data_IF_046710775001
#
_entry.id   IF_046710775001
#
_cell.length_a   1.000
_cell.length_b   1.000
_cell.length_c   1.000
_cell.angle_alpha   90.00
_cell.angle_beta   90.00
_cell.angle_gamma   90.00
#
_symmetry.space_group_name_H-M   'P 1'
#
loop_
_entity.id
_entity.type
_entity.pdbx_description
1 polymer ?
#
# COMPACT_ATOMS: atom_id res chain seq x y z
N UNK A 1 -17.48 1.58 10.64
CA UNK A 1 -16.53 1.29 11.72
C UNK A 1 -14.95 0.99 11.28
N UNK A 2 -14.73 2.12 10.55
CA UNK A 2 -13.10 2.86 10.18
C UNK A 2 -12.32 3.30 11.17
N UNK A 3 -11.64 3.01 11.92
CA UNK A 3 -10.60 3.29 12.72
C UNK A 3 -9.95 2.42 13.90
N UNK A 4 -8.81 1.73 13.43
CA UNK A 4 -7.48 1.34 14.40
C UNK A 4 -6.51 0.05 14.01
N UNK A 5 -6.65 0.29 12.28
CA UNK A 5 -6.02 -0.54 11.61
C UNK A 5 -4.33 0.15 11.29
N UNK A 6 -4.39 1.39 11.56
CA UNK A 6 -3.32 2.39 11.59
C UNK A 6 -1.73 1.78 11.58
N UNK A 7 -1.58 0.51 11.67
CA UNK A 7 -0.10 0.47 12.51
C UNK A 7 0.50 -0.58 11.67
N UNK A 8 0.18 -1.45 11.06
CA UNK A 8 0.77 -2.53 10.02
C UNK A 8 -0.56 -2.60 8.78
N UNK A 9 0.03 -1.59 7.81
CA UNK A 9 -0.70 -1.59 6.45
C UNK A 9 -0.09 -1.95 5.07
N UNK A 10 1.28 -2.51 5.56
CA UNK A 10 2.37 -2.62 4.92
C UNK A 10 2.52 -4.08 4.03
N UNK A 11 2.36 -4.17 3.17
CA UNK A 11 2.58 -5.59 2.26
C UNK A 11 3.07 -6.66 2.67
N UNK A 12 4.76 -6.01 3.37
CA UNK A 12 5.38 -7.18 4.03
C UNK A 12 4.97 -7.75 5.49
N UNK A 13 4.05 -6.94 6.33
CA UNK A 13 2.99 -6.97 7.11
C UNK A 13 2.13 -8.35 7.32
N UNK A 14 1.00 -8.22 5.96
CA UNK A 14 0.62 -8.88 5.39
C UNK A 14 1.12 -10.72 5.09
N UNK A 15 2.42 -10.56 4.34
CA UNK A 15 3.32 -11.71 4.24
C UNK A 15 3.72 -11.91 5.15
N UNK A 16 4.61 -11.05 6.17
CA UNK A 16 4.83 -12.29 7.90
C UNK A 16 3.81 -12.81 8.54
N UNK A 17 2.67 -11.80 8.03
CA UNK A 17 1.25 -13.22 8.99
C UNK A 17 0.96 -14.13 8.44
N UNK A 18 1.06 -14.55 6.46
CA UNK A 18 1.14 -15.36 5.99
C UNK A 18 1.96 -16.60 6.76
N UNK A 19 3.16 -16.28 6.83
CA UNK A 19 4.45 -17.10 6.64
C UNK A 19 4.06 -17.76 8.67
N UNK A 20 3.45 -16.70 9.47
CA UNK A 20 3.17 -17.30 10.82
C UNK A 20 2.30 -18.27 10.59
N UNK A 21 1.48 -18.06 9.82
CA UNK A 21 0.29 -18.78 9.77
C UNK A 21 0.45 -20.80 9.34
N UNK A 22 1.63 -20.44 8.60
CA UNK A 22 1.88 -21.80 8.46
C UNK A 22 3.34 -22.49 9.62
N UNK A 23 3.70 -21.62 10.39
CA UNK A 23 4.40 -22.38 11.60
C UNK A 23 5.16 -21.15 12.05
N UNK A 24 5.80 -21.42 13.55
CA UNK A 24 6.50 -19.73 14.35
C UNK A 24 7.75 -19.80 13.67
N UNK A 25 8.32 -18.92 13.58
CA UNK A 25 9.64 -18.47 13.00
C UNK A 25 10.27 -17.41 13.28
N UNK A 26 11.29 -17.63 13.64
CA UNK A 26 12.17 -16.64 14.06
C UNK A 26 12.38 -15.44 12.75
N UNK A 27 12.67 -13.76 12.87
CA UNK A 27 12.85 -12.92 11.58
C UNK A 27 13.86 -13.46 10.78
N UNK A 28 14.67 -13.82 10.64
CA UNK A 28 15.78 -13.91 9.94
C UNK A 28 15.61 -15.55 9.02
N UNK A 29 14.87 -16.43 9.73
CA UNK A 29 13.78 -17.48 8.89
C UNK A 29 12.98 -17.15 8.33
N UNK A 30 12.27 -16.23 8.26
CA UNK A 30 10.94 -15.43 7.60
C UNK A 30 11.67 -14.67 6.53
N UNK A 31 12.47 -13.54 6.28
CA UNK A 31 13.69 -13.38 5.60
C UNK A 31 14.42 -14.59 4.54
N UNK A 32 14.43 -15.37 4.84
CA UNK A 32 15.28 -16.87 4.14
C UNK A 32 13.78 -16.97 2.97
N UNK A 33 12.50 -17.79 3.77
CA UNK A 33 11.43 -18.14 3.65
C UNK A 33 10.59 -16.69 2.13
N UNK A 34 10.83 -15.28 2.45
CA UNK A 34 10.08 -14.33 1.66
C UNK A 34 11.28 -14.29 0.30
N UNK A 35 12.53 -14.55 0.60
CA UNK A 35 13.44 -14.35 -0.95
C UNK A 35 13.26 -15.20 -1.68
N UNK A 36 13.31 -16.76 -0.69
CA UNK A 36 13.01 -18.00 -1.36
C UNK A 36 11.91 -17.90 -2.67
N UNK A 37 10.95 -17.51 -1.82
CA UNK A 37 9.78 -17.27 -2.70
C UNK A 37 9.27 -16.04 -3.73
N UNK A 38 10.48 -15.66 -3.91
CA UNK A 38 10.63 -13.82 -4.76
C UNK A 38 10.04 -13.11 -4.43
N UNK A 39 9.71 -12.96 -2.82
CA UNK A 39 8.71 -11.41 -2.86
C UNK A 39 9.78 -10.14 -2.65
N UNK A 40 10.87 -10.31 -2.35
CA UNK A 40 11.84 -9.25 -2.55
C UNK A 40 11.51 -8.10 -4.17
N UNK A 41 10.67 -9.48 -4.61
CA UNK A 41 10.54 -8.48 -6.11
C UNK A 41 9.46 -7.44 -5.83
N UNK A 42 8.49 -8.40 -4.86
CA UNK A 42 7.28 -7.51 -5.31
C UNK A 42 7.12 -6.08 -4.19
N UNK A 43 7.74 -6.21 -2.66
CA UNK A 43 8.43 -5.27 -2.23
C UNK A 43 9.36 -4.93 -1.30
N UNK A 44 10.02 -4.24 -0.73
CA UNK A 44 11.02 -3.36 -0.19
C UNK A 44 11.62 -4.30 0.80
N UNK A 45 12.60 -5.90 0.78
CA UNK A 45 13.01 -6.57 1.81
C UNK A 45 14.11 -6.47 2.41
N UNK A 46 14.23 -5.49 3.58
CA UNK A 46 15.63 -5.22 4.20
C UNK A 46 15.48 -5.87 5.22
N UNK A 47 16.65 -6.18 6.06
CA UNK A 47 16.74 -6.66 7.53
C UNK A 47 15.99 -5.62 8.40
N UNK A 48 15.93 -4.46 8.23
CA UNK A 48 15.45 -3.27 9.23
C UNK A 48 14.14 -2.93 9.08
N UNK A 49 13.75 -3.25 7.52
CA UNK A 49 12.13 -3.18 7.40
C UNK A 49 11.49 -4.49 7.94
N UNK A 50 12.10 -5.84 8.05
CA UNK A 50 11.34 -6.60 8.70
C UNK A 50 11.33 -6.66 10.10
N UNK A 51 12.69 -6.34 10.26
CA UNK A 51 12.50 -6.43 12.06
C UNK A 51 11.49 -5.51 12.81
N UNK A 52 11.21 -4.17 11.90
CA UNK A 52 10.54 -3.19 12.11
C UNK A 52 8.92 -3.53 11.93
N UNK A 53 8.83 -4.04 11.09
CA UNK A 53 7.31 -4.87 10.80
C UNK A 53 7.11 -5.57 11.98
N UNK A 54 8.43 -6.49 12.74
CA UNK A 54 8.13 -7.39 13.46
C UNK A 54 7.46 -7.38 14.49
N UNK A 55 8.03 -5.77 15.05
CA UNK A 55 7.91 -5.66 16.36
C UNK A 55 6.45 -4.20 16.41
N UNK A 56 6.45 -3.64 15.34
CA UNK A 56 5.08 -3.51 14.62
C UNK A 56 3.54 -4.38 14.81
N UNK A 57 4.02 -5.38 14.78
CA UNK A 57 2.77 -6.71 14.56
C UNK A 57 3.06 -7.17 15.94
N UNK A 58 4.28 -7.45 17.41
CA UNK A 58 4.12 -7.59 18.53
C UNK A 58 3.64 -6.31 19.13
N UNK A 59 3.69 -5.09 19.12
CA UNK A 59 2.98 -3.88 19.70
C UNK A 59 1.42 -4.13 19.80
N UNK A 60 1.24 -4.71 18.36
CA UNK A 60 -0.11 -4.40 17.74
C UNK A 60 -0.90 -5.66 18.58
N UNK A 61 -0.15 -6.58 19.23
CA UNK A 61 -0.95 -7.99 19.84
C UNK A 61 -1.60 -9.01 18.57
N UNK A 62 -1.06 -8.57 17.26
CA UNK A 62 -0.77 -9.43 16.53
C UNK A 62 -0.21 -10.80 16.21
N UNK A 63 0.94 -10.27 16.92
CA UNK A 63 2.18 -11.76 16.95
C UNK A 63 2.77 -11.55 18.68
N UNK A 64 3.26 -12.93 18.86
CA UNK A 64 3.71 -12.94 20.64
C UNK A 64 5.23 -14.07 20.14
N UNK A 65 6.14 -13.89 21.21
CA UNK A 65 6.98 -14.22 21.83
C UNK A 65 6.68 -15.95 21.84
N UNK A 66 6.58 -16.58 21.34
CA UNK A 66 6.72 -18.41 21.62
C UNK A 66 7.45 -19.11 23.11
N UNK A 67 8.80 -19.01 22.05
CA UNK A 67 10.07 -19.02 22.89
C UNK A 67 11.27 -18.31 22.59
N UNK A 68 12.32 -18.80 23.29
CA UNK A 68 13.98 -18.28 23.04
C UNK A 68 14.28 -19.25 22.90
N UNK A 69 14.60 -19.98 21.86
CA UNK A 69 15.57 -21.10 22.06
C UNK A 69 16.95 -20.68 21.57
N UNK A 70 17.40 -21.28 23.21
CA UNK A 70 18.93 -21.24 23.03
C UNK A 70 19.43 -22.45 22.64
N UNK A 71 20.23 -22.18 21.52
CA UNK A 71 21.25 -23.57 20.51
C UNK A 71 22.61 -22.62 21.13
N UNK A 72 23.43 -23.27 22.21
CA UNK A 72 25.09 -22.81 22.31
C UNK A 72 25.25 -22.05 22.53
N UNK A 73 26.16 -21.63 22.20
CA UNK A 73 26.68 -20.07 22.83
C UNK A 73 26.35 -18.88 21.62
N UNK A 74 25.28 -19.18 20.46
CA UNK A 74 24.98 -18.35 20.20
C UNK A 74 23.97 -17.13 20.40
N UNK A 75 23.30 -16.16 20.59
CA UNK A 75 22.57 -15.54 21.39
C UNK A 75 21.26 -15.77 20.99
N UNK A 76 20.20 -15.47 21.79
CA UNK A 76 18.80 -15.76 22.37
C UNK A 76 17.89 -15.45 20.67
N UNK A 77 17.54 -16.53 20.09
CA UNK A 77 16.47 -16.47 18.65
C UNK A 77 15.42 -16.37 19.61
N UNK A 78 14.48 -15.52 19.41
CA UNK A 78 13.21 -15.47 19.47
C UNK A 78 12.38 -15.78 18.35
N UNK A 79 11.37 -16.62 18.86
CA UNK A 79 10.95 -17.22 17.36
C UNK A 79 9.13 -16.70 18.04
N UNK A 80 8.48 -15.97 16.97
CA UNK A 80 7.14 -15.47 17.01
C UNK A 80 6.07 -16.15 16.62
N UNK A 81 4.79 -16.30 17.00
CA UNK A 81 3.36 -17.25 16.26
C UNK A 81 2.70 -15.90 16.38
N UNK A 82 1.73 -16.59 16.00
CA UNK A 82 0.37 -15.84 15.98
C UNK A 82 -0.48 -16.02 17.28
N UNK A 83 -1.22 -14.72 17.86
CA UNK A 83 -1.84 -14.51 18.60
C UNK A 83 -3.32 -15.01 18.10
N UNK A 84 -4.45 -15.30 18.96
CA UNK A 84 -6.06 -15.17 18.51
C UNK A 84 -6.01 -13.99 18.44
N UNK A 85 -6.13 -13.09 18.35
CA UNK A 85 -6.60 -11.58 18.29
C UNK A 85 -5.72 -11.68 16.53
N UNK A 86 -4.50 -11.86 16.54
CA UNK A 86 -3.85 -11.74 15.24
C UNK A 86 -4.35 -12.45 14.11
N UNK A 87 -4.56 -13.87 14.16
CA UNK A 87 -5.24 -14.58 13.47
C UNK A 87 -6.34 -13.82 12.71
N UNK A 88 -7.74 -13.92 13.55
CA UNK A 88 -8.93 -12.85 13.24
C UNK A 88 -8.30 -11.64 12.08
N UNK A 89 -7.77 -10.88 13.07
CA UNK A 89 -7.47 -9.63 12.32
C UNK A 89 -6.79 -10.02 10.64
N UNK A 90 -5.58 -11.06 10.95
CA UNK A 90 -5.07 -10.86 9.41
C UNK A 90 -6.89 -11.75 8.67
N UNK A 91 -7.43 -12.50 8.98
CA UNK A 91 -8.19 -12.72 7.95
C UNK A 91 -9.62 -11.97 7.21
N UNK A 92 -9.63 -10.84 8.40
CA UNK A 92 -10.30 -9.73 8.14
C UNK A 92 -9.67 -8.65 7.43
N UNK A 93 -8.33 -8.40 7.49
CA UNK A 93 -7.75 -7.95 6.31
C UNK A 93 -7.49 -8.54 5.28
N UNK A 94 -7.28 -10.10 5.20
CA UNK A 94 -7.27 -10.35 3.14
C UNK A 94 -8.53 -10.61 3.42
N UNK A 95 -10.07 -10.46 3.74
CA UNK A 95 -11.27 -9.78 3.32
C UNK A 95 -11.41 -8.58 2.58
N UNK A 96 -11.12 -8.15 3.49
CA UNK A 96 -11.35 -6.31 2.92
C UNK A 96 -10.27 -5.84 2.10
N UNK A 97 -9.09 -6.30 1.92
CA UNK A 97 -8.27 -6.10 0.29
C UNK A 97 -8.64 -7.00 -0.69
N UNK A 98 -9.40 -7.82 -0.48
CA UNK A 98 -10.52 -9.10 -1.89
C UNK A 98 -11.54 -7.77 -2.02
N UNK A 99 -12.36 -7.62 -1.12
CA UNK A 99 -13.31 -6.59 -0.97
C UNK A 99 -13.55 -5.13 -1.68
N UNK A 100 -12.59 -4.85 -1.44
CA UNK A 100 -12.63 -3.03 -1.27
C UNK A 100 -11.00 -2.95 -1.84
N UNK A 101 -10.83 -2.05 -3.61
CA UNK A 101 -10.22 -2.03 -3.68
C UNK A 101 -9.46 -0.45 -2.98
N UNK A 102 -8.34 -0.71 -3.30
CA UNK A 102 -7.39 0.23 -2.79
C UNK A 102 -7.38 1.55 -2.93
N UNK A 103 -7.57 2.73 -2.75
CA UNK A 103 -7.75 3.74 -3.45
C UNK A 103 -6.32 3.96 -4.19
N UNK A 104 -5.12 3.57 -3.40
CA UNK A 104 -3.70 3.39 -4.26
C UNK A 104 -2.94 2.84 -4.68
N UNK A 105 -4.18 2.00 -5.39
CA UNK A 105 -4.15 0.75 -6.81
C UNK A 105 -3.27 1.17 -7.40
N UNK A 106 -2.21 1.88 -7.74
CA UNK A 106 -1.24 2.16 -9.11
C UNK A 106 -0.43 2.01 -9.50
N UNK A 107 -0.31 0.91 -10.53
CA UNK A 107 1.26 0.36 -11.00
C UNK A 107 2.05 1.71 -11.34
N UNK A 108 3.20 1.11 -10.99
CA UNK A 108 4.76 2.50 -11.29
C UNK A 108 4.46 3.05 -12.71
N UNK A 109 4.09 1.82 -13.67
CA UNK A 109 3.68 1.91 -15.31
C UNK A 109 2.98 2.78 -15.53
N UNK A 110 1.80 2.95 -14.80
CA UNK A 110 0.73 3.44 -15.04
C UNK A 110 0.45 4.89 -14.77
N UNK A 111 1.92 5.37 -13.67
CA UNK A 111 2.04 6.56 -13.52
C UNK A 111 3.03 7.26 -14.59
N UNK A 112 4.28 6.27 -15.47
CA UNK A 112 4.75 6.95 -16.31
C UNK A 112 3.98 6.74 -17.57
N UNK A 113 2.76 6.16 -17.54
CA UNK A 113 2.23 6.34 -18.81
C UNK A 113 1.37 7.50 -18.97
N UNK A 114 1.04 7.95 -17.97
CA UNK A 114 -0.17 9.12 -17.58
C UNK A 114 1.00 10.30 -18.44
N UNK A 115 2.68 10.36 -18.54
CA UNK A 115 3.63 11.47 -19.01
C UNK A 115 3.87 11.05 -20.33
N UNK A 116 3.26 9.78 -20.88
CA UNK A 116 3.76 9.81 -22.46
C UNK A 116 4.12 11.18 -22.83
N UNK A 117 3.36 11.84 -23.29
CA UNK A 117 3.32 13.20 -23.89
C UNK A 117 4.78 14.23 -23.46
N UNK A 118 5.15 13.80 -22.49
CA UNK A 118 6.52 14.31 -22.24
C UNK A 118 8.06 13.68 -23.00
N UNK A 119 7.24 12.79 -23.56
CA UNK A 119 8.43 11.52 -24.79
C UNK A 119 8.09 12.30 -26.13
N UNK A 120 9.24 12.22 -27.01
CA UNK A 120 8.98 12.38 -28.35
C UNK A 120 8.64 10.84 -28.76
N UNK A 121 7.17 10.69 -30.12
CA UNK A 121 6.58 10.12 -30.33
C UNK A 121 7.71 9.05 -30.95
N UNK A 122 8.40 8.56 -31.26
CA UNK A 122 9.83 7.74 -31.34
C UNK A 122 10.16 7.34 -30.38
N UNK A 123 10.84 8.12 -29.49
CA UNK A 123 11.23 7.47 -27.99
C UNK A 123 10.28 6.64 -27.40
N UNK A 124 8.84 7.55 -27.01
CA UNK A 124 7.52 6.76 -26.96
C UNK A 124 7.46 5.01 -27.23
N UNK A 125 7.48 5.35 -28.60
CA UNK A 125 7.24 3.79 -29.24
C UNK A 125 8.42 2.88 -29.20
N UNK A 126 9.74 3.35 -28.69
CA UNK A 126 10.63 2.84 -29.04
C UNK A 126 10.71 1.85 -26.71
N UNK A 127 10.66 3.14 -26.46
CA UNK A 127 10.01 2.27 -24.88
C UNK A 127 9.11 1.27 -24.56
N UNK A 128 7.95 1.67 -25.40
CA UNK A 128 7.08 0.76 -25.39
C UNK A 128 7.27 -0.70 -26.29
N UNK A 129 7.84 -0.42 -26.86
CA UNK A 129 8.63 -1.83 -27.63
C UNK A 129 9.46 -2.56 -26.70
N UNK A 130 10.35 -1.52 -26.06
CA UNK A 130 11.40 -2.49 -25.41
C UNK A 130 10.65 -3.33 -24.08
N UNK A 131 9.86 -2.26 -23.36
CA UNK A 131 8.92 -3.44 -22.58
C UNK A 131 7.95 -4.30 -22.86
N UNK A 132 7.41 -4.16 -23.83
CA UNK A 132 6.67 -5.54 -24.55
C UNK A 132 7.83 -6.98 -24.51
N UNK A 133 9.15 -6.32 -25.09
CA UNK A 133 9.69 -7.42 -25.43
C UNK A 133 10.33 -7.97 -23.76
N UNK A 134 10.57 -7.54 -22.57
CA UNK A 134 10.81 -7.56 -21.46
C UNK A 134 9.59 -7.81 -20.69
N UNK A 135 8.09 -7.58 -20.78
CA UNK A 135 7.22 -8.01 -20.26
C UNK A 135 6.72 -9.49 -20.92
N UNK A 136 7.17 -9.94 -22.02
CA UNK A 136 7.08 -11.52 -22.81
C UNK A 136 7.76 -12.10 -22.28
N UNK A 137 9.54 -12.15 -22.33
CA UNK A 137 10.01 -12.96 -21.48
C UNK A 137 9.66 -13.57 -20.17
N UNK A 138 9.25 -12.17 -19.09
CA UNK A 138 8.64 -12.32 -17.48
C UNK A 138 7.83 -13.51 -17.73
N UNK A 139 6.66 -13.09 -18.47
CA UNK A 139 5.78 -13.57 -18.93
C UNK A 139 5.70 -15.26 -18.95
N UNK A 140 6.81 -15.96 -20.01
CA UNK A 140 6.99 -17.49 -20.33
C UNK A 140 7.83 -17.75 -18.45
N UNK A 141 8.88 -17.02 -18.62
CA UNK A 141 9.07 -17.27 -17.19
C UNK A 141 8.11 -18.02 -15.78
N UNK A 142 6.85 -17.25 -15.75
CA UNK A 142 6.37 -17.22 -14.49
C UNK A 142 5.45 -18.36 -15.04
N UNK A 143 4.70 -18.02 -16.36
CA UNK A 143 4.03 -19.45 -16.94
C UNK A 143 4.92 -20.84 -16.84
N UNK A 144 6.28 -20.63 -16.92
CA UNK A 144 6.88 -21.76 -16.96
C UNK A 144 6.95 -22.30 -15.27
N UNK A 145 7.35 -21.49 -14.05
CA UNK A 145 7.11 -21.88 -13.14
C UNK A 145 5.58 -22.08 -12.55
N UNK A 146 4.93 -21.79 -13.37
CA UNK A 146 3.55 -21.77 -12.54
C UNK A 146 3.18 -23.72 -12.84
N UNK A 147 3.34 -23.78 -14.42
CA UNK A 147 3.12 -24.85 -14.29
C UNK A 147 3.82 -26.36 -14.00
N UNK A 148 5.24 -25.91 -13.64
CA UNK A 148 5.78 -26.75 -12.77
C UNK A 148 5.80 -27.23 -11.60
N UNK A 149 5.08 -26.02 -10.91
CA UNK A 149 4.65 -26.03 -9.43
C UNK A 149 3.50 -26.84 -9.37
N UNK A 150 2.11 -26.53 -10.56
CA UNK A 150 1.03 -27.26 -10.65
C UNK A 150 1.24 -28.58 -10.88
N UNK A 151 2.44 -29.13 -11.51
CA UNK A 151 2.70 -30.27 -12.41
C UNK A 151 3.30 -31.01 -11.14
N UNK A 152 3.51 -30.73 -10.11
CA UNK A 152 4.01 -31.63 -9.21
C UNK A 152 2.80 -32.19 -8.47
N UNK A 153 2.58 -33.61 -8.33
CA UNK A 153 1.20 -34.26 -7.62
C UNK A 153 0.93 -33.46 -6.45
N UNK A 154 -0.47 -33.34 -5.78
CA UNK A 154 -0.62 -32.83 -4.66
C UNK A 154 -0.53 -31.68 -4.51
N UNK A 155 -0.29 -30.42 -5.28
CA UNK A 155 -0.60 -29.32 -5.00
C UNK A 155 -1.87 -28.97 -5.62
N UNK A 156 -2.75 -28.33 -4.95
CA UNK A 156 -4.21 -27.60 -5.24
C UNK A 156 -3.78 -26.12 -5.84
N UNK A 157 -4.73 -26.25 -6.49
CA UNK A 157 -5.08 -24.74 -8.15
C UNK A 157 -4.86 -23.56 -7.32
N UNK A 158 -5.72 -23.75 -5.94
CA UNK A 158 -5.31 -22.08 -5.03
C UNK A 158 -4.30 -21.82 -4.40
N UNK A 159 -3.31 -22.27 -4.59
CA UNK A 159 -1.56 -22.24 -4.14
C UNK A 159 -1.19 -21.21 -5.16
N UNK A 160 -1.91 -21.28 -6.52
CA UNK A 160 -1.63 -20.90 -7.74
C UNK A 160 -2.30 -19.58 -8.30
N UNK A 161 -3.26 -19.50 -7.65
CA UNK A 161 -4.67 -18.50 -8.11
C UNK A 161 -3.80 -17.01 -8.32
N UNK A 162 -3.02 -16.53 -7.65
CA UNK A 162 -1.68 -15.25 -7.18
C UNK A 162 -1.06 -15.18 -8.40
N UNK A 163 -0.57 -16.67 -8.92
CA UNK A 163 -0.18 -16.17 -10.14
C UNK A 163 -0.38 -16.38 -11.48
N UNK A 164 -1.91 -16.84 -11.16
CA UNK A 164 -2.82 -16.66 -12.49
C UNK A 164 -3.54 -15.60 -13.00
N UNK A 165 -3.30 -14.45 -11.64
CA UNK A 165 -4.37 -13.32 -11.66
C UNK A 165 -3.14 -12.50 -12.34
N UNK A 166 -1.92 -12.72 -11.56
CA UNK A 166 -0.36 -11.87 -12.24
C UNK A 166 -0.47 -11.73 -13.93
N UNK A 167 -0.73 -13.11 -14.36
CA UNK A 167 -0.15 -13.60 -15.93
C UNK A 167 -1.16 -12.44 -16.75
N UNK A 168 -2.87 -12.54 -16.58
CA UNK A 168 -3.46 -11.89 -16.77
C UNK A 168 -3.30 -10.71 -16.64
N UNK A 169 -3.04 -9.70 -16.04
CA UNK A 169 -2.38 -8.42 -15.67
C UNK A 169 -1.31 -7.75 -16.60
N UNK A 170 -0.16 -8.97 -16.98
CA UNK A 170 0.62 -8.54 -17.64
C UNK A 170 0.17 -8.98 -19.05
N UNK A 171 -0.79 -10.00 -19.26
CA UNK A 171 -1.45 -9.86 -20.55
C UNK A 171 -2.28 -8.77 -21.14
N UNK A 172 -2.99 -7.96 -20.00
CA UNK A 172 -3.48 -7.12 -20.58
C UNK A 172 -2.70 -5.82 -20.59
N UNK A 173 -1.95 -5.58 -20.01
CA UNK A 173 -0.82 -4.80 -20.10
C UNK A 173 0.14 -4.43 -21.13
N UNK A 174 0.29 -5.76 -21.65
CA UNK A 174 0.71 -6.32 -23.42
C UNK A 174 -0.13 -5.92 -24.68
N UNK A 175 -1.32 -5.89 -24.16
CA UNK A 175 -2.76 -5.88 -25.26
C UNK A 175 -2.53 -4.34 -25.39
N UNK A 176 -2.63 -3.54 -24.14
CA UNK A 176 -2.87 -1.99 -23.98
C UNK A 176 -1.66 -1.34 -24.52
N UNK A 177 -0.38 -2.12 -24.14
CA UNK A 177 0.82 -1.21 -24.98
C UNK A 177 0.44 -1.38 -26.45
N UNK A 178 0.57 -2.88 -27.29
CA UNK A 178 0.28 -2.80 -28.74
C UNK A 178 -0.92 -2.01 -29.37
N UNK A 179 -2.10 -1.34 -28.45
CA UNK A 179 -2.93 -0.95 -29.55
C UNK A 179 -2.33 0.98 -29.15
N UNK A 180 -1.73 1.02 -28.32
CA UNK A 180 -1.31 2.62 -27.66
C UNK A 180 -0.03 2.60 -29.15
N UNK A 181 0.92 1.45 -28.80
CA UNK A 181 2.25 2.00 -30.24
C UNK A 181 1.36 2.17 -31.57
N UNK A 182 0.28 1.19 -31.83
CA UNK A 182 -0.30 1.34 -33.02
C UNK A 182 -0.71 2.97 -33.43
N UNK A 183 -1.76 3.41 -31.91
CA UNK A 183 -2.00 5.13 -32.29
C UNK A 183 -1.08 5.91 -32.32
N UNK A 184 0.11 5.21 -31.87
CA UNK A 184 1.26 6.60 -31.46
C UNK A 184 1.99 6.44 -33.52
N UNK A 185 1.65 5.40 -34.13
CA UNK A 185 2.66 4.96 -35.53
C UNK A 185 1.50 5.68 -36.65
N UNK A 186 0.48 5.45 -36.07
CA UNK A 186 -0.85 6.17 -37.10
C UNK A 186 -1.14 7.40 -36.87
N UNK A 187 -0.58 8.01 -35.87
CA UNK A 187 -0.83 9.39 -35.82
C UNK A 187 -2.08 9.98 -35.05
N UNK A 188 -3.37 8.59 -34.11
CA UNK A 188 -4.03 8.71 -33.73
C UNK A 188 -3.88 9.29 -32.35
N UNK A 189 -2.97 9.85 -31.59
CA UNK A 189 -2.65 10.06 -30.54
C UNK A 189 -1.89 11.70 -30.97
N UNK A 190 -2.34 12.97 -30.28
CA UNK A 190 -1.71 14.46 -30.37
C UNK A 190 -0.97 14.24 -29.22
N UNK A 191 0.32 15.43 -30.16
CA UNK A 191 1.16 14.99 -28.79
C UNK A 191 1.55 16.89 -28.35
N UNK A 192 1.15 16.93 -26.99
CA UNK A 192 1.18 18.40 -26.70
C UNK A 192 2.23 19.42 -27.63
N UNK A 193 2.14 20.30 -27.74
CA UNK A 193 3.35 21.60 -28.79
C UNK A 193 3.97 21.94 -28.01
N UNK A 194 5.37 21.66 -28.20
CA UNK A 194 6.65 22.02 -27.68
C UNK A 194 6.35 23.58 -27.12
N UNK A 195 6.44 23.27 -25.89
CA UNK A 195 6.46 25.06 -25.19
C UNK A 195 4.57 25.20 -24.59
N UNK A 196 4.12 24.26 -24.87
CA UNK A 196 3.28 23.63 -23.79
C UNK A 196 3.67 22.76 -22.71
N UNK A 197 3.72 23.37 -21.13
CA UNK A 197 4.24 22.24 -19.96
C UNK A 197 2.60 21.15 -20.27
N UNK A 198 3.26 19.95 -19.92
CA UNK A 198 2.00 18.99 -19.34
C UNK A 198 1.25 19.32 -18.88
N UNK A 199 0.25 19.32 -19.12
CA UNK A 199 -1.43 19.11 -18.93
C UNK A 199 -1.86 17.94 -17.97
N UNK A 200 -1.24 18.57 -16.67
CA UNK A 200 -1.16 17.54 -15.64
C UNK A 200 -2.15 16.16 -15.85
N UNK A 201 -2.10 14.47 -15.70
CA UNK A 201 -2.65 13.61 -15.69
C UNK A 201 -4.67 13.96 -15.30
N UNK A 202 -5.28 14.22 -16.84
CA UNK A 202 -6.46 14.82 -16.57
C UNK A 202 -7.37 14.06 -15.31
N UNK A 203 -6.96 13.26 -14.50
CA UNK A 203 -7.58 12.43 -13.61
C UNK A 203 -6.85 12.35 -12.40
N UNK A 204 -7.71 12.87 -11.76
CA UNK A 204 -7.68 12.71 -10.03
C UNK A 204 -8.15 13.91 -8.95
N UNK A 205 -9.56 14.12 -9.68
CA UNK A 205 -10.35 15.02 -8.32
C UNK A 205 -11.76 14.17 -8.08
N UNK A 206 -11.21 13.28 -7.04
CA UNK A 206 -12.38 12.90 -6.33
C UNK A 206 -13.25 14.32 -5.60
N UNK A 207 -14.15 14.70 -6.22
CA UNK A 207 -14.69 15.68 -6.17
C UNK A 207 -15.96 15.78 -5.14
N UNK A 208 -16.05 14.53 -4.50
CA UNK A 208 -17.50 13.98 -3.82
C UNK A 208 -16.35 13.72 -2.17
N UNK A 209 -15.50 13.98 -1.77
CA UNK A 209 -14.92 13.69 -0.66
C UNK A 209 -15.46 15.01 0.68
N UNK A 210 -15.55 16.28 0.04
CA UNK A 210 -16.05 16.74 1.32
C UNK A 210 -17.68 17.67 0.80
N UNK A 211 -18.29 17.00 1.46
CA UNK A 211 -19.55 17.49 2.10
C UNK A 211 -20.63 16.47 3.30
N UNK A 212 -19.37 16.70 4.12
CA UNK A 212 -20.07 16.58 5.72
C UNK A 212 -19.18 17.02 7.02
N UNK A 213 -19.12 18.77 6.39
CA UNK A 213 -18.68 19.53 7.43
C UNK A 213 -19.75 20.77 8.18
N UNK A 214 -20.62 20.33 8.32
CA UNK A 214 -21.82 21.04 9.22
C UNK A 214 -20.99 22.21 10.16
N UNK A 215 -20.90 22.93 9.76
CA UNK A 215 -20.04 24.56 10.37
C UNK A 215 -21.47 24.97 10.46
N UNK A 216 -22.04 24.96 11.89
CA UNK A 216 -23.16 25.32 12.64
C UNK A 216 -22.29 26.32 13.54
N UNK A 217 -21.92 27.77 13.12
CA UNK A 217 -21.59 29.42 14.08
C UNK A 217 -22.40 30.45 13.39
N UNK A 218 -23.89 30.56 14.14
CA UNK A 218 -24.59 31.21 13.97
C UNK A 218 -24.03 32.08 15.19
N UNK A 219 -23.34 33.12 15.04
CA UNK A 219 -23.27 34.29 16.14
C UNK A 219 -24.83 35.51 15.65
N UNK A 220 -25.41 35.50 16.42
CA UNK A 220 -26.65 36.34 16.56
C UNK A 220 -26.36 37.49 17.43
N UNK A 221 -26.04 38.80 16.89
CA UNK A 221 -25.65 39.74 18.04
C UNK A 221 -26.98 40.49 17.86
N UNK A 222 -28.10 40.92 18.37
CA UNK A 222 -28.59 41.93 19.05
C UNK A 222 -29.00 42.56 19.73
N UNK A 223 -28.82 44.08 20.33
CA UNK A 223 -28.53 45.29 21.07
C UNK A 223 -29.78 45.30 22.04
N UNK A 224 -29.42 45.27 23.23
CA UNK A 224 -30.44 46.42 24.16
C UNK A 224 -31.59 46.15 24.67
N UNK A 225 -31.23 45.89 26.40
CA UNK A 225 -31.86 47.35 27.19
C UNK A 225 -31.53 47.06 28.46
N UNK A 226 -30.55 48.43 28.68
CA UNK A 226 -30.54 49.09 30.20
C UNK A 226 -31.69 48.60 31.50
N UNK A 227 -31.20 48.64 32.26
CA UNK A 227 -31.48 49.41 33.46
C UNK A 227 -30.34 49.27 34.79
N UNK A 228 -30.45 50.23 35.21
CA UNK A 228 -29.32 51.11 36.26
C UNK A 228 -29.55 50.18 37.58
N UNK A 229 -28.70 50.14 38.78
CA UNK A 229 -28.63 50.81 39.84
C UNK A 229 -27.42 50.63 40.69
N UNK A 230 -27.10 51.62 40.76
CA UNK A 230 -26.33 51.71 41.82
C UNK A 230 -25.87 51.29 43.29
N UNK A 231 -24.52 51.48 43.37
CA UNK A 231 -23.92 51.74 45.07
C UNK A 231 -22.44 50.87 44.95
N UNK A 232 -21.42 51.73 45.15
CA UNK A 232 -20.85 52.13 46.21
C UNK A 232 -19.75 51.78 46.93
N UNK A 233 -18.23 52.46 46.96
CA UNK A 233 -17.65 51.76 48.02
C UNK A 233 -16.01 51.15 47.28
N UNK A 234 -14.95 51.78 46.59
CA UNK A 234 -14.00 52.47 47.21
C UNK A 234 -13.06 51.46 48.14
N UNK A 235 -11.48 51.75 47.85
CA UNK A 235 -10.14 51.79 48.21
C UNK A 235 -9.77 50.34 48.46
N UNK A 236 -8.62 50.36 47.36
CA UNK A 236 -7.52 50.31 48.35
C UNK A 236 -6.32 49.42 47.56
N UNK A 237 -5.14 49.45 47.45
CA UNK A 237 -3.90 48.71 48.26
C UNK A 237 -3.22 47.57 46.99
N UNK A 238 -2.20 47.91 46.25
CA UNK A 238 -0.98 47.74 45.65
C UNK A 238 -0.22 46.81 46.48
N UNK A 239 0.38 46.11 45.66
CA UNK A 239 1.30 44.97 46.00
C UNK A 239 2.60 44.22 46.65
N UNK A 240 3.03 43.12 47.00
CA UNK A 240 4.06 42.75 47.71
C UNK A 240 4.41 41.69 48.07
N UNK A 241 5.31 40.45 48.06
CA UNK A 241 6.25 39.78 48.24
C UNK A 241 6.17 38.63 48.84
N UNK A 242 6.65 37.29 48.00
CA UNK A 242 6.72 35.84 48.50
C UNK A 242 7.24 35.25 47.18
#
# INVERSE_FOLDING_TARGET
MTSRRGRVSNPLGLAVLGLLMECPMHPHAMAAHLRERGMDRVFKLTTGSLYDVVRALERAEWIEARETLRVGARPQRTVYQHTALGRAEFVSWVDELIRVPAADEYPKFLSAASYLGALDPHVAVAALRERTGRLRTLLAEIRAAHRAVLAADEVPRLFGVETEYAVRMYEAELGWIREIVADIEEGRLTWPESGSGPAGPGWIHDKDADADADTETDIDTETGTETDTDGDGDQGGDPGEG
#
